data_IF_913259307611
#
_entry.id   IF_913259307611
#
_cell.length_a   1.000
_cell.length_b   1.000
_cell.length_c   1.000
_cell.angle_alpha   90.00
_cell.angle_beta   90.00
_cell.angle_gamma   90.00
#
_symmetry.space_group_name_H-M   'P 1'
#
loop_
_entity.id
_entity.type
_entity.pdbx_description
1 polymer ?
#
# COMPACT_ATOMS: atom_id res chain seq x y z
N UNK A 1 -10.07 7.86 16.19
CA UNK A 1 -10.07 7.84 15.02
C UNK A 1 -9.29 6.96 14.60
N UNK A 2 -9.31 5.55 13.96
CA UNK A 2 -8.53 4.87 13.45
C UNK A 2 -7.87 5.03 12.06
N UNK A 3 -7.14 4.80 11.70
CA UNK A 3 -6.28 5.17 10.36
C UNK A 3 -5.84 3.43 9.53
N UNK A 4 -6.76 3.07 8.63
CA UNK A 4 -6.09 1.99 7.92
C UNK A 4 -5.32 2.48 6.68
N UNK A 5 -4.15 2.03 6.28
CA UNK A 5 -3.69 1.83 4.76
C UNK A 5 -3.25 0.30 4.03
N UNK A 6 -3.97 0.29 3.36
CA UNK A 6 -3.94 -1.08 2.85
C UNK A 6 -2.92 -0.95 1.17
N UNK A 7 -2.23 -1.59 0.99
CA UNK A 7 -1.14 -1.53 0.06
C UNK A 7 -1.50 -2.65 -0.91
N UNK A 8 -2.08 -2.60 -1.61
CA UNK A 8 -2.21 -3.53 -2.97
C UNK A 8 -1.30 -3.79 -3.64
N UNK A 9 -0.33 -5.01 -3.79
CA UNK A 9 0.90 -5.42 -4.14
C UNK A 9 0.79 -6.09 -5.81
N UNK A 10 -0.11 -6.78 -5.66
CA UNK A 10 -0.71 -8.06 -7.03
C UNK A 10 -0.74 -7.10 -8.23
N UNK A 11 -0.01 -7.59 -9.00
CA UNK A 11 -0.42 -6.97 -10.65
C UNK A 11 -2.03 -8.03 -11.21
N UNK A 12 -2.37 -8.84 -10.74
CA UNK A 12 -3.31 -9.46 -11.07
C UNK A 12 -4.58 -9.34 -11.02
N UNK A 13 -4.75 -8.62 -10.14
CA UNK A 13 -6.05 -7.51 -9.82
C UNK A 13 -7.24 -8.56 -9.37
N UNK A 14 -8.52 -8.77 -9.93
CA UNK A 14 -9.61 -9.56 -10.02
C UNK A 14 -8.74 -10.96 -10.34
N UNK A 15 -7.89 -11.57 -10.45
CA UNK A 15 -7.16 -12.79 -10.57
C UNK A 15 -6.69 -12.98 -9.38
N UNK A 16 -6.13 -12.27 -8.55
CA UNK A 16 -5.25 -12.39 -7.21
C UNK A 16 -6.14 -12.66 -6.24
N UNK A 17 -5.93 -13.65 -5.92
CA UNK A 17 -6.21 -14.33 -4.22
C UNK A 17 -6.27 -13.37 -2.99
N UNK A 18 -4.99 -13.03 -2.71
CA UNK A 18 -4.51 -11.55 -2.02
C UNK A 18 -5.19 -10.39 -2.02
N UNK A 19 -5.28 -9.97 -3.41
CA UNK A 19 -6.39 -8.57 -3.18
C UNK A 19 -7.71 -9.51 -2.73
N UNK A 20 -8.51 -10.18 -2.97
CA UNK A 20 -9.88 -11.09 -2.61
C UNK A 20 -9.95 -11.38 -1.25
N UNK A 21 -9.09 -11.45 -0.42
CA UNK A 21 -8.77 -12.25 0.99
C UNK A 21 -8.75 -10.42 1.84
N UNK A 22 -7.63 -9.42 0.90
CA UNK A 22 -7.77 -8.22 1.70
C UNK A 22 -8.83 -7.27 1.78
N UNK A 23 -9.71 -7.35 0.55
CA UNK A 23 -10.74 -6.41 0.35
C UNK A 23 -12.31 -7.13 1.70
N UNK A 24 -12.10 -8.51 1.42
CA UNK A 24 -13.03 -8.85 2.31
C UNK A 24 -12.72 -8.60 4.09
N UNK A 25 -11.54 -8.18 4.06
CA UNK A 25 -11.08 -8.41 5.57
C UNK A 25 -11.37 -6.68 5.81
N UNK A 26 -11.40 -5.78 5.00
CA UNK A 26 -11.56 -4.21 5.19
C UNK A 26 -13.06 -4.03 4.79
N UNK A 27 -13.63 -4.94 4.29
CA UNK A 27 -15.48 -4.48 4.48
C UNK A 27 -15.74 -4.59 5.60
N UNK A 28 -15.10 -6.02 6.61
CA UNK A 28 -15.55 -6.19 7.53
C UNK A 28 -15.08 -5.56 8.89
N UNK A 29 -14.30 -5.04 8.15
CA UNK A 29 -13.58 -3.54 9.11
C UNK A 29 -14.72 -2.77 9.65
N UNK A 30 -14.93 -2.16 8.27
CA UNK A 30 -15.60 -1.28 7.76
C UNK A 30 -17.39 -1.08 8.50
N UNK A 31 -17.76 -2.36 8.23
CA UNK A 31 -19.03 -2.22 8.62
C UNK A 31 -19.12 -2.42 10.32
N UNK A 32 -17.87 -3.11 10.78
CA UNK A 32 -17.29 -3.09 12.25
C UNK A 32 -17.73 -1.84 13.29
N UNK A 33 -16.94 -0.82 12.81
CA UNK A 33 -16.30 0.50 13.03
C UNK A 33 -16.64 1.38 12.13
N UNK A 34 -17.83 2.40 12.05
CA UNK A 34 -17.89 3.61 11.10
C UNK A 34 -16.87 4.98 11.35
N UNK A 35 -15.70 4.60 12.09
CA UNK A 35 -15.20 5.81 12.29
C UNK A 35 -13.35 5.48 12.20
N UNK A 36 -13.69 4.37 11.43
CA UNK A 36 -12.44 3.82 10.38
C UNK A 36 -12.14 4.70 9.83
N UNK A 37 -11.08 5.43 8.78
CA UNK A 37 -10.60 5.61 7.48
C UNK A 37 -9.76 4.31 6.80
N UNK A 38 -10.13 3.72 5.99
CA UNK A 38 -9.46 2.97 4.80
C UNK A 38 -9.21 3.96 3.89
N UNK A 39 -7.76 3.78 3.56
CA UNK A 39 -7.00 4.14 2.06
C UNK A 39 -6.44 3.56 2.01
N UNK A 40 -6.55 2.79 0.47
CA UNK A 40 -6.10 2.35 -0.43
C UNK A 40 -4.70 3.05 -1.26
N UNK A 41 -3.38 2.58 -1.51
CA UNK A 41 -2.92 2.48 -2.66
C UNK A 41 -2.26 0.94 -3.48
N UNK A 42 -2.71 1.38 -4.47
CA UNK A 42 -2.59 0.80 -6.14
C UNK A 42 -1.11 0.98 -6.28
N UNK A 43 -0.21 -0.23 -6.23
CA UNK A 43 1.24 0.11 -6.98
C UNK A 43 1.37 -0.03 -7.94
N UNK A 44 0.83 -1.00 -8.88
CA UNK A 44 0.36 -1.01 -10.30
C UNK A 44 -0.47 0.33 -11.03
N UNK A 45 -1.25 1.50 -9.99
CA UNK A 45 -1.77 2.35 -10.78
C UNK A 45 -0.99 3.76 -10.82
N UNK A 46 0.30 3.28 -9.80
CA UNK A 46 1.12 4.49 -9.79
C UNK A 46 2.58 4.51 -10.75
N UNK A 47 2.87 5.67 -10.75
CA UNK A 47 3.74 6.17 -11.68
C UNK A 47 5.16 6.48 -10.38
N UNK A 48 5.60 5.26 -10.37
CA UNK A 48 6.76 4.92 -8.87
C UNK A 48 7.71 5.35 -10.00
N UNK A 49 8.65 5.75 -8.86
CA UNK A 49 10.07 5.38 -9.68
C UNK A 49 10.87 4.85 -9.96
N UNK A 50 11.61 4.01 -10.46
CA UNK A 50 12.46 3.04 -10.78
C UNK A 50 13.08 3.26 -9.80
N UNK A 51 13.37 1.95 -9.02
CA UNK A 51 14.53 1.64 -7.53
C UNK A 51 15.91 1.89 -8.59
N UNK A 52 16.74 3.02 -8.67
CA UNK A 52 17.92 2.90 -9.23
C UNK A 52 18.94 3.24 -8.11
N UNK A 53 20.56 3.22 -8.88
CA UNK A 53 21.39 3.62 -8.18
C UNK A 53 21.35 5.05 -7.48
N UNK A 54 20.58 6.27 -7.99
CA UNK A 54 20.29 7.43 -7.45
C UNK A 54 19.63 7.98 -6.37
N UNK A 55 18.21 6.72 -6.35
CA UNK A 55 17.35 6.89 -5.13
C UNK A 55 18.03 6.23 -4.29
N UNK A 56 19.27 5.11 -4.47
CA UNK A 56 19.58 4.28 -3.70
C UNK A 56 20.89 4.76 -2.69
N UNK A 57 21.11 6.02 -3.38
CA UNK A 57 22.30 7.02 -2.92
C UNK A 57 21.66 7.79 -1.89
N UNK A 58 20.38 8.72 -2.64
CA UNK A 58 19.68 9.24 -1.62
C UNK A 58 19.00 8.84 -0.33
N UNK A 59 18.50 7.50 -0.70
CA UNK A 59 18.52 6.95 0.81
C UNK A 59 19.25 6.26 1.67
N UNK A 60 21.06 6.27 1.12
CA UNK A 60 21.76 5.58 1.58
C UNK A 60 22.12 7.43 2.77
N UNK A 61 22.19 8.77 2.07
CA UNK A 61 22.50 9.75 2.72
C UNK A 61 21.85 9.90 3.97
N UNK A 62 20.29 9.95 3.63
CA UNK A 62 19.08 9.91 4.54
C UNK A 62 19.49 9.30 5.54
N UNK A 63 19.80 7.90 5.59
CA UNK A 63 20.14 6.73 6.81
C UNK A 63 21.41 6.95 7.28
N UNK A 64 22.55 7.80 6.80
CA UNK A 64 23.89 7.73 6.86
C UNK A 64 24.59 9.46 7.66
N UNK A 65 23.00 10.25 7.50
CA UNK A 65 22.42 11.27 8.38
C UNK A 65 23.61 12.53 8.03
N UNK A 66 24.21 12.36 6.32
CA UNK A 66 24.39 13.76 5.67
C UNK A 66 24.01 14.20 4.77
#
# INVERSE_FOLDING_TARGET
MKKILYVECSPRKERSHSIKIANEYLSKIAENDSNIEIKTIDLWSLDLPEFNGEMMNAKYSVIAGT
#
